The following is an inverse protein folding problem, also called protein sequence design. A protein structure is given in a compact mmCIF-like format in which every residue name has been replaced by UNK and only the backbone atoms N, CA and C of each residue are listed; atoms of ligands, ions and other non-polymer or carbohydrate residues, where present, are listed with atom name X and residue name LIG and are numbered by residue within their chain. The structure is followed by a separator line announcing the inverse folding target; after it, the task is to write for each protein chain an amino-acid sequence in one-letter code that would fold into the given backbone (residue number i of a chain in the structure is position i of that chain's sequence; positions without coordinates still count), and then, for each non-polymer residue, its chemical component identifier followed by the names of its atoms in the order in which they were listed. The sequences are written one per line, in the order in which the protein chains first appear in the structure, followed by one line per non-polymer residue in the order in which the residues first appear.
data_IF_065827941329
#
_entry.id   IF_065827941329
#
_cell.length_a   1.000
_cell.length_b   1.000
_cell.length_c   1.000
_cell.angle_alpha   90.00
_cell.angle_beta   90.00
_cell.angle_gamma   90.00
#
_symmetry.space_group_name_H-M   'P 1'
#
loop_
_entity.id
_entity.type
_entity.pdbx_description
1 polymer ?
#
# COMPACT_ATOMS: atom_id res chain seq x y z
N UNK A 1 -16.25 12.94 5.82
CA UNK A 1 -16.92 11.83 5.78
C UNK A 1 -16.03 10.39 5.45
N UNK A 2 -16.20 9.37 6.35
CA UNK A 2 -15.48 8.10 6.13
C UNK A 2 -15.55 7.30 4.69
N UNK A 3 -14.84 7.94 3.92
CA UNK A 3 -15.47 6.96 2.17
C UNK A 3 -15.15 5.90 2.76
N UNK A 4 -16.38 4.85 1.79
CA UNK A 4 -15.86 3.20 2.06
C UNK A 4 -14.56 3.21 0.96
N UNK A 5 -13.46 2.67 1.94
CA UNK A 5 -12.77 2.07 0.79
C UNK A 5 -13.43 0.87 0.42
N UNK A 6 -13.35 0.85 -0.81
CA UNK A 6 -13.27 -0.80 -1.86
C UNK A 6 -12.19 -1.69 -1.34
N UNK A 7 -12.49 -3.00 -0.67
CA UNK A 7 -11.74 -3.94 -0.38
C UNK A 7 -11.50 -3.95 1.41
N UNK A 8 -12.29 -4.50 2.16
CA UNK A 8 -12.06 -4.70 3.68
C UNK A 8 -10.89 -5.22 3.82
N UNK A 9 -10.17 -3.62 5.02
CA UNK A 9 -9.22 -4.11 6.00
C UNK A 9 -9.28 -4.82 6.70
N UNK A 10 -9.48 -6.44 6.62
CA UNK A 10 -9.60 -6.98 7.67
C UNK A 10 -8.56 -7.24 8.96
N UNK A 11 -7.76 -6.09 9.12
CA UNK A 11 -6.74 -6.13 9.80
C UNK A 11 -5.28 -6.24 9.28
N UNK A 12 -4.52 -5.65 10.33
CA UNK A 12 -3.28 -5.35 9.82
C UNK A 12 -2.75 -6.47 8.81
N UNK A 13 -1.71 -6.06 7.78
CA UNK A 13 -1.01 -6.46 6.86
C UNK A 13 0.53 -6.54 6.97
N UNK A 14 1.05 -7.85 7.61
CA UNK A 14 2.53 -8.08 8.00
C UNK A 14 3.24 -9.49 6.76
N UNK A 15 5.07 -8.84 7.30
CA UNK A 15 5.38 -9.83 6.10
C UNK A 15 5.26 -11.41 7.20
N UNK A 16 5.11 -12.29 5.80
CA UNK A 16 4.59 -13.46 5.57
C UNK A 16 2.63 -13.96 5.69
N UNK A 17 2.06 -12.86 5.63
CA UNK A 17 0.50 -12.63 5.32
C UNK A 17 0.82 -13.09 3.77
N UNK A 18 -0.48 -13.77 3.73
CA UNK A 18 -0.89 -14.31 2.26
C UNK A 18 -2.39 -13.81 2.28
N UNK A 19 -2.67 -12.93 0.87
CA UNK A 19 -4.01 -13.07 1.14
C UNK A 19 -4.51 -12.05 -0.52
N UNK A 20 -5.45 -12.22 -1.32
CA UNK A 20 -6.33 -11.39 -1.63
C UNK A 20 -5.89 -9.70 -1.96
N UNK A 21 -6.25 -9.52 -0.40
CA UNK A 21 -5.96 -7.95 -0.34
C UNK A 21 -4.37 -7.69 -0.21
N UNK A 22 -3.32 -8.54 0.09
CA UNK A 22 -2.12 -8.48 -0.24
C UNK A 22 -1.70 -7.96 -1.54
N UNK A 23 -2.38 -9.14 -2.45
CA UNK A 23 -2.32 -8.98 -3.76
C UNK A 23 -3.22 -7.35 -4.59
N UNK A 24 -4.05 -6.88 -4.00
CA UNK A 24 -4.53 -5.72 -4.15
C UNK A 24 -3.48 -4.68 -3.58
N UNK A 25 -3.14 -4.53 -2.35
CA UNK A 25 -2.31 -4.08 -1.78
C UNK A 25 -0.69 -3.55 -2.98
N UNK A 26 -0.20 -4.67 -3.16
CA UNK A 26 0.62 -5.11 -4.49
C UNK A 26 0.30 -3.89 -5.70
N UNK A 27 -0.98 -4.09 -6.41
CA UNK A 27 -1.89 -3.53 -7.46
C UNK A 27 -1.38 -2.03 -6.94
N UNK A 28 -1.90 -1.63 -6.06
CA UNK A 28 -2.06 -0.57 -5.62
C UNK A 28 -0.82 0.49 -5.24
N UNK A 29 0.37 -0.07 -4.64
CA UNK A 29 1.89 -0.01 -4.79
C UNK A 29 2.79 0.32 -6.10
N UNK A 30 1.72 -0.87 -7.22
CA UNK A 30 2.49 -0.88 -8.43
C UNK A 30 2.16 0.68 -8.89
N UNK A 31 1.04 0.91 -9.00
CA UNK A 31 0.41 2.47 -9.58
C UNK A 31 0.98 3.26 -9.04
N UNK A 32 1.03 3.51 -7.53
CA UNK A 32 1.71 4.45 -7.10
C UNK A 32 3.45 4.81 -7.66
N UNK A 33 4.00 3.35 -7.70
CA UNK A 33 5.22 3.30 -8.21
C UNK A 33 5.61 4.07 -9.50
N UNK A 34 4.44 3.91 -10.23
CA UNK A 34 4.59 5.06 -11.89
C UNK A 34 4.48 6.53 -11.10
N UNK A 35 4.28 7.15 -10.71
CA UNK A 35 4.57 8.32 -10.20
C UNK A 35 5.41 8.99 -9.36
N UNK A 36 5.75 7.76 -8.24
CA UNK A 36 6.56 7.73 -7.08
C UNK A 36 8.34 7.16 -7.49
N UNK A 37 9.05 8.03 -8.18
CA UNK A 37 10.30 7.44 -8.51
C UNK A 37 11.18 6.84 -7.03
N UNK A 38 10.94 6.94 -5.76
CA UNK A 38 11.42 6.49 -4.83
C UNK A 38 10.25 5.15 -4.16
N UNK A 39 9.17 4.83 -5.10
CA UNK A 39 8.45 3.32 -4.83
C UNK A 39 8.75 2.11 -6.05
N UNK A 40 9.62 1.61 -5.18
CA UNK A 40 9.74 0.21 -6.28
C UNK A 40 8.68 -0.44 -6.62
N UNK A 41 8.23 -0.68 -7.70
CA UNK A 41 6.62 -1.76 -7.33
C UNK A 41 6.90 -2.77 -7.04
N UNK A 42 6.34 -3.81 -5.99
CA UNK A 42 6.04 -5.08 -5.95
C UNK A 42 5.39 -5.67 -7.05
N UNK A 43 6.13 -6.91 -7.70
CA UNK A 43 5.16 -7.65 -8.20
C UNK A 43 3.77 -8.29 -7.68
N UNK A 44 2.57 -8.17 -8.03
CA UNK A 44 1.78 -8.88 -7.15
C UNK A 44 1.05 -10.19 -7.02
N UNK A 45 1.65 -10.77 -6.04
CA UNK A 45 1.74 -12.24 -6.01
C UNK A 45 0.49 -12.46 -4.72
N UNK A 46 0.21 -11.77 -4.28
CA UNK A 46 -0.29 -12.03 -2.81
C UNK A 46 0.15 -12.46 -1.39
N UNK A 47 1.69 -11.89 -1.56
CA UNK A 47 2.89 -12.71 -0.57
C UNK A 47 3.09 -11.62 -0.11
N UNK A 48 3.22 -10.99 1.31
CA UNK A 48 3.51 -9.98 2.35
C UNK A 48 5.27 -10.32 1.87
N UNK A 49 5.96 -9.96 1.04
CA UNK A 49 7.17 -10.18 0.76
C UNK A 49 8.40 -9.23 0.98
N UNK A 50 9.26 -9.34 0.90
CA UNK A 50 10.32 -7.92 1.62
C UNK A 50 10.26 -6.91 0.45
N UNK A 51 9.91 -7.09 -1.13
CA UNK A 51 9.73 -5.95 -1.50
C UNK A 51 8.44 -5.45 -1.26
N UNK A 52 7.41 -5.73 -1.19
CA UNK A 52 6.49 -5.40 -0.30
C UNK A 52 6.87 -4.55 0.88
N UNK A 53 6.98 -5.03 1.74
CA UNK A 53 7.58 -4.23 3.50
C UNK A 53 8.40 -3.10 3.14
N UNK A 54 9.68 -2.83 2.01
CA UNK A 54 10.41 -2.38 1.87
C UNK A 54 9.29 -0.79 1.02
N UNK A 55 8.60 -0.99 0.19
CA UNK A 55 7.47 -0.51 -0.64
C UNK A 55 6.80 -0.01 0.37
N UNK A 56 6.26 -0.01 1.27
CA UNK A 56 5.58 0.00 2.83
C UNK A 56 6.43 1.00 3.46
N UNK A 57 7.34 1.11 3.59
CA UNK A 57 8.39 1.71 4.95
C UNK A 57 8.61 2.68 3.97
N UNK A 58 8.93 3.11 2.95
CA UNK A 58 8.70 4.24 2.20
C UNK A 58 7.78 4.78 2.14
N UNK A 59 6.21 4.41 1.91
CA UNK A 59 5.08 5.75 1.76
C UNK A 59 5.05 6.07 3.08
N UNK A 60 5.38 5.00 4.39
CA UNK A 60 5.39 4.70 5.80
C UNK A 60 6.09 6.54 6.04
N UNK A 61 7.37 6.15 5.59
CA UNK A 61 8.25 7.48 5.61
C UNK A 61 7.55 8.44 4.57
N UNK A 62 7.51 8.67 3.93
CA UNK A 62 6.56 9.92 3.03
C UNK A 62 5.51 10.45 3.69
N UNK A 63 4.68 9.94 4.34
CA UNK A 63 3.65 10.29 4.65
C UNK A 63 3.69 10.50 6.53
N UNK A 64 4.90 10.55 7.02
CA UNK A 64 5.54 10.82 8.70
C UNK A 64 4.75 9.42 9.13
N UNK A 65 4.66 8.46 9.03
CA UNK A 65 4.21 7.51 9.69
C UNK A 65 5.47 6.31 10.19
N UNK A 66 5.30 5.78 11.42
CA UNK A 66 6.30 4.79 11.70
C UNK A 66 6.92 3.65 11.08
N UNK A 67 8.07 4.01 9.94
CA UNK A 67 8.33 3.16 8.62
C UNK A 67 8.47 1.66 9.57
N UNK A 68 7.73 0.93 9.70
CA UNK A 68 8.03 -0.70 10.37
C UNK A 68 7.66 -1.60 9.21
N UNK A 69 6.82 -1.39 8.37
CA UNK A 69 6.85 -2.23 7.06
C UNK A 69 5.71 -2.77 7.60
N UNK A 70 4.66 -2.79 8.27
CA UNK A 70 3.33 -2.93 8.65
C UNK A 70 2.25 -2.57 8.07
N UNK A 71 1.13 -2.61 7.20
CA UNK A 71 0.79 -2.23 6.75
C UNK A 71 -1.40 -1.86 7.86
N UNK A 72 -1.13 -1.02 8.51
CA UNK A 72 -2.35 -0.97 9.54
C UNK A 72 -3.12 -0.34 8.93
N UNK A 73 -4.27 0.46 9.80
CA UNK A 73 -5.27 1.00 9.33
C UNK A 73 -4.49 2.92 8.63
N UNK A 74 -3.81 2.95 9.34
CA UNK A 74 -3.31 4.28 8.81
C UNK A 74 -2.83 4.74 7.53
N UNK A 75 -1.42 3.46 7.75
CA UNK A 75 -0.98 3.05 6.73
C UNK A 75 -1.84 2.81 4.95
N UNK A 76 -2.68 1.93 5.27
CA UNK A 76 -3.89 1.45 4.46
C UNK A 76 -4.64 3.00 3.86
N UNK A 77 -5.02 4.02 4.82
CA UNK A 77 -5.62 5.01 4.44
C UNK A 77 -4.59 5.85 3.72
N UNK A 78 -3.24 5.91 3.69
CA UNK A 78 -2.41 6.56 3.31
C UNK A 78 -2.19 5.98 1.60
N UNK A 79 -1.97 4.74 1.55
CA UNK A 79 -1.95 4.52 0.49
C UNK A 79 -2.86 4.37 -0.28
N UNK A 80 -4.71 4.63 0.06
CA UNK A 80 -5.69 4.66 -0.89
C UNK A 80 -5.52 6.07 -1.24
N UNK A 81 -5.14 7.15 -0.43
CA UNK A 81 -5.28 8.49 -0.76
C UNK A 81 -3.88 8.66 -1.74
N UNK A 82 -3.27 8.42 -1.86
CA UNK A 82 -2.18 8.38 -2.75
C UNK A 82 -2.37 7.59 -4.10
N UNK A 83 -3.36 6.56 -3.99
CA UNK A 83 -3.53 5.93 -5.38
C UNK A 83 -4.84 6.57 -5.68
N UNK A 84 -5.53 7.38 -4.98
CA UNK A 84 -6.97 8.13 -5.50
C UNK A 84 -6.02 9.54 -6.45
N UNK A 85 -5.08 9.63 -5.69
CA UNK A 85 -4.69 11.07 -6.28
C UNK A 85 -3.90 11.03 -7.36
N UNK A 86 -3.19 9.44 -7.25
CA UNK A 86 -2.58 9.21 -9.12
C UNK A 86 -3.64 9.28 -9.99
N UNK A 87 -4.49 8.63 -9.58
CA UNK A 87 -5.76 8.44 -10.95
C UNK A 87 -6.45 9.55 -11.04
N UNK A 88 -6.25 10.86 -11.19
CA UNK A 88 -6.43 12.08 -11.82
C UNK A 88 -7.48 11.59 -13.23
N UNK A 89 -8.77 11.21 -12.96
CA UNK A 89 -9.54 11.55 -14.04
C UNK A 89 -9.78 12.80 -15.13
N UNK A 90 -8.93 12.82 -15.47
CA UNK A 90 -8.91 13.74 -16.99
C UNK A 90 -9.49 13.60 -17.68
#
# INVERSE_FOLDING_TARGET
MKQPYPLAFNGPLKPGSQSDTVWLLQAMLSAIGRHYINIHPPKPSGQYDESTRQSIMRIQRACGLTPDGVTDEKTWEAITLMFCRGQSFT
#
